data_IF_377235859435
#
_entry.id   IF_377235859435
#
_cell.length_a   1.000
_cell.length_b   1.000
_cell.length_c   1.000
_cell.angle_alpha   90.00
_cell.angle_beta   90.00
_cell.angle_gamma   90.00
#
_symmetry.space_group_name_H-M   'P 1'
#
loop_
_entity.id
_entity.type
_entity.pdbx_description
1 polymer ?
#
# COMPACT_ATOMS: atom_id res chain seq x y z
N UNK A 1 32.83 12.38 11.15
CA UNK A 1 31.04 11.90 11.53
C UNK A 1 30.81 10.19 11.14
N UNK A 2 30.47 9.59 12.03
CA UNK A 2 30.02 8.17 11.66
C UNK A 2 28.80 8.19 10.55
N UNK A 3 29.38 7.38 9.28
CA UNK A 3 27.88 6.94 8.63
C UNK A 3 27.04 6.46 9.09
N UNK A 4 25.86 6.85 8.73
CA UNK A 4 24.27 6.69 9.03
C UNK A 4 24.07 5.25 8.73
N UNK A 5 23.10 4.41 9.52
CA UNK A 5 23.45 3.09 8.98
C UNK A 5 21.96 2.77 9.19
N UNK A 6 21.79 1.35 9.18
CA UNK A 6 21.03 0.52 9.19
C UNK A 6 21.81 -0.53 10.36
N UNK A 7 20.93 -0.23 11.54
CA UNK A 7 21.91 -1.42 12.35
C UNK A 7 20.82 -2.53 13.12
N UNK A 8 19.93 -2.76 12.90
CA UNK A 8 18.60 -3.49 13.02
C UNK A 8 17.33 -3.87 11.95
N UNK A 9 16.74 -5.01 11.57
CA UNK A 9 15.48 -4.29 10.95
C UNK A 9 15.04 -5.60 11.45
N UNK A 10 13.38 -5.18 11.72
CA UNK A 10 12.48 -6.01 11.95
C UNK A 10 11.38 -6.40 11.01
N UNK A 11 10.63 -7.36 11.08
CA UNK A 11 9.17 -8.00 10.72
C UNK A 11 8.19 -7.99 11.83
N UNK A 12 7.46 -7.18 12.25
CA UNK A 12 6.37 -7.63 13.72
C UNK A 12 5.07 -7.66 12.85
N UNK A 13 4.13 -8.34 13.72
CA UNK A 13 2.47 -7.93 13.17
C UNK A 13 1.46 -7.37 13.77
N UNK A 14 0.70 -6.94 13.17
CA UNK A 14 -0.26 -5.90 13.00
C UNK A 14 -1.33 -5.92 14.21
N UNK A 15 -1.61 -6.90 14.84
CA UNK A 15 -2.82 -6.99 15.51
C UNK A 15 -2.48 -6.70 17.39
N UNK A 16 -3.89 -5.69 17.81
CA UNK A 16 -4.01 -5.50 18.90
C UNK A 16 -3.97 -6.70 20.24
N UNK A 17 -4.08 -7.65 20.01
CA UNK A 17 -3.89 -9.24 20.96
C UNK A 17 -2.54 -8.94 21.53
N UNK A 18 -1.41 -8.99 21.24
CA UNK A 18 -0.09 -8.85 21.57
C UNK A 18 -0.17 -7.47 22.94
N UNK A 19 -0.94 -6.52 23.11
CA UNK A 19 -0.99 -5.80 23.61
C UNK A 19 -2.16 -6.02 24.93
N UNK A 20 -3.03 -6.01 24.05
CA UNK A 20 -4.05 -6.17 24.58
C UNK A 20 -4.59 -7.29 25.26
N UNK A 21 -4.42 -8.42 24.63
CA UNK A 21 -4.39 -9.52 25.20
C UNK A 21 -4.00 -11.01 25.15
N UNK A 22 -2.56 -10.96 25.39
CA UNK A 22 -1.60 -11.34 25.74
C UNK A 22 -1.72 -12.90 26.17
N UNK A 23 -2.12 -12.90 27.60
CA UNK A 23 -2.47 -13.73 28.73
C UNK A 23 -3.34 -14.37 27.83
N UNK A 24 -4.98 -14.44 27.12
CA UNK A 24 -5.64 -15.50 26.51
C UNK A 24 -5.28 -16.35 25.62
N UNK A 25 -4.01 -16.07 24.97
CA UNK A 25 -3.60 -17.54 24.25
C UNK A 25 -2.23 -17.35 24.27
N UNK A 26 -1.62 -18.61 24.48
CA UNK A 26 -0.37 -18.91 24.79
C UNK A 26 0.86 -18.55 23.48
N UNK A 27 0.19 -18.50 22.76
CA UNK A 27 0.77 -18.26 21.23
C UNK A 27 0.96 -16.40 21.33
N UNK A 28 -0.39 -15.79 21.22
CA UNK A 28 -0.07 -14.42 21.73
C UNK A 28 0.70 -14.08 22.83
N UNK A 29 1.31 -14.48 23.86
CA UNK A 29 2.01 -14.40 25.09
C UNK A 29 3.72 -14.83 24.40
N UNK A 30 3.94 -15.64 23.64
CA UNK A 30 4.88 -15.88 23.16
C UNK A 30 5.57 -14.77 22.03
N UNK A 31 4.28 -14.20 21.20
CA UNK A 31 4.56 -12.87 20.25
C UNK A 31 5.09 -11.82 21.13
N UNK A 32 4.49 -11.95 22.04
CA UNK A 32 4.30 -10.59 23.52
C UNK A 32 6.13 -11.02 24.22
N UNK A 33 6.44 -11.57 24.31
CA UNK A 33 8.13 -12.04 24.97
C UNK A 33 8.96 -11.44 23.81
N UNK A 34 8.39 -11.92 22.66
CA UNK A 34 9.21 -11.60 21.77
C UNK A 34 9.54 -10.44 21.28
N UNK A 35 7.87 -9.80 21.31
CA UNK A 35 8.55 -7.60 21.21
C UNK A 35 9.04 -7.30 22.47
N UNK A 36 9.02 -8.07 23.76
CA UNK A 36 10.07 -7.60 24.78
C UNK A 36 11.68 -7.52 24.71
N UNK A 37 11.93 -9.09 23.62
CA UNK A 37 13.28 -8.88 23.55
C UNK A 37 14.10 -8.50 22.45
N UNK A 38 12.92 -8.00 21.28
CA UNK A 38 13.39 -7.17 20.43
C UNK A 38 13.56 -5.71 20.96
N UNK A 39 12.39 -5.27 21.72
CA UNK A 39 12.44 -3.84 22.12
C UNK A 39 14.75 -3.88 23.38
N UNK A 40 14.54 -5.06 23.76
CA UNK A 40 15.90 -5.02 24.41
C UNK A 40 16.98 -4.69 23.58
N UNK A 41 16.62 -5.45 22.67
CA UNK A 41 17.69 -5.51 21.68
C UNK A 41 18.25 -4.27 20.79
N UNK A 42 17.02 -3.49 20.51
CA UNK A 42 17.22 -2.26 20.04
C UNK A 42 17.50 -1.25 21.00
N UNK A 43 17.46 -1.55 22.23
CA UNK A 43 18.48 -0.19 23.15
C UNK A 43 19.67 -0.79 23.17
N UNK A 44 20.03 -2.43 22.98
CA UNK A 44 21.67 -2.26 23.30
C UNK A 44 22.19 -2.30 22.33
N UNK A 45 21.99 -1.98 20.66
CA UNK A 45 22.09 -1.38 19.62
C UNK A 45 22.42 0.10 20.21
N UNK A 46 22.21 0.87 20.63
CA UNK A 46 22.13 2.09 20.94
C UNK A 46 21.49 2.75 19.34
N UNK A 47 20.06 2.29 19.14
CA UNK A 47 19.49 3.31 17.72
C UNK A 47 18.94 4.64 18.25
N UNK A 48 18.90 5.38 17.38
CA UNK A 48 18.08 6.78 17.68
C UNK A 48 17.50 6.96 16.70
N UNK A 49 16.98 5.90 16.04
CA UNK A 49 15.70 6.41 15.13
C UNK A 49 15.30 5.20 14.93
N UNK A 50 13.71 5.04 14.88
CA UNK A 50 13.00 3.68 14.26
C UNK A 50 12.22 4.28 12.48
N UNK A 51 11.96 3.57 11.98
CA UNK A 51 11.34 3.91 10.71
C UNK A 51 10.33 2.70 10.70
N UNK A 52 9.54 3.09 10.52
CA UNK A 52 8.04 1.61 10.30
C UNK A 52 7.60 1.95 9.27
N UNK A 53 7.71 0.86 8.36
CA UNK A 53 6.82 0.49 7.18
C UNK A 53 5.34 0.04 7.35
N UNK A 54 3.78 0.58 7.45
CA UNK A 54 2.90 0.09 7.68
C UNK A 54 2.26 -0.56 6.59
N UNK A 55 1.15 -1.59 6.95
CA UNK A 55 0.40 -1.86 5.77
C UNK A 55 -0.83 -1.85 6.60
N UNK A 56 -0.95 -1.49 7.97
CA UNK A 56 -2.39 -0.78 8.21
C UNK A 56 -2.44 0.62 8.01
N UNK A 57 -1.77 1.19 7.55
CA UNK A 57 -1.50 2.69 6.44
C UNK A 57 -1.83 2.37 5.25
N UNK A 58 -2.74 2.58 4.74
CA UNK A 58 -2.54 2.15 2.85
C UNK A 58 -2.91 3.61 2.82
N UNK A 59 -2.26 4.05 1.54
CA UNK A 59 -2.45 5.49 0.84
C UNK A 59 -2.68 5.08 -0.50
N UNK A 60 -3.54 6.12 -1.12
CA UNK A 60 -3.80 5.86 -2.44
C UNK A 60 -3.38 7.34 -3.70
N UNK A 61 -2.49 8.23 -2.82
CA UNK A 61 -2.37 9.48 -3.55
C UNK A 61 -0.63 9.78 -2.68
N UNK A 62 0.25 8.88 -3.41
CA UNK A 62 1.29 8.56 -3.17
C UNK A 62 1.60 8.17 -1.43
N UNK A 63 3.17 8.52 -1.37
CA UNK A 63 3.45 8.01 -0.02
C UNK A 63 3.01 8.98 0.45
N UNK A 64 2.84 8.84 2.12
CA UNK A 64 2.63 10.03 3.45
C UNK A 64 3.45 9.59 4.50
N UNK A 65 3.92 10.25 5.06
CA UNK A 65 4.78 10.13 5.96
C UNK A 65 4.36 11.10 7.49
N UNK A 66 4.38 10.41 8.04
CA UNK A 66 3.93 10.62 9.66
C UNK A 66 4.70 11.89 10.01
N UNK A 67 4.27 13.35 10.11
CA UNK A 67 5.16 14.89 10.75
C UNK A 67 4.55 15.44 11.54
N UNK A 68 3.60 14.85 12.18
CA UNK A 68 2.67 15.68 13.39
C UNK A 68 3.91 15.26 14.71
N UNK A 69 5.09 15.75 15.53
CA UNK A 69 5.68 15.32 15.99
C UNK A 69 5.96 14.74 17.58
N UNK A 70 4.22 14.97 18.12
CA UNK A 70 3.73 14.17 18.93
C UNK A 70 2.36 14.14 18.99
N UNK A 71 1.99 13.32 18.00
CA UNK A 71 0.46 12.60 17.80
C UNK A 71 0.08 11.94 19.32
N UNK A 72 -1.06 12.01 19.59
CA UNK A 72 -1.52 11.92 20.97
C UNK A 72 -3.12 11.52 20.74
N UNK A 73 -3.52 10.15 20.82
CA UNK A 73 -4.79 9.65 20.89
C UNK A 73 -5.01 8.08 21.69
N UNK A 74 -5.93 8.02 21.14
CA UNK A 74 -6.62 6.43 21.42
C UNK A 74 -7.03 5.65 20.66
N UNK A 75 -6.35 4.26 20.22
CA UNK A 75 -6.48 3.67 19.28
C UNK A 75 -7.34 2.97 19.67
N UNK A 76 -8.57 2.56 19.11
CA UNK A 76 -9.49 1.22 18.98
C UNK A 76 -9.32 0.72 17.19
N UNK A 77 -9.23 -0.80 17.55
CA UNK A 77 -8.81 -2.02 16.39
C UNK A 77 -10.71 -1.85 16.14
N UNK A 78 -10.84 -1.86 14.85
CA UNK A 78 -12.43 -1.66 14.41
C UNK A 78 -12.91 -3.06 14.00
N UNK A 79 -11.81 -4.09 13.90
CA UNK A 79 -12.66 -5.88 13.87
C UNK A 79 -12.50 -6.17 15.41
N UNK A 80 -11.52 -6.23 16.13
CA UNK A 80 -11.68 -6.05 17.33
C UNK A 80 -11.72 -4.93 18.44
N UNK A 81 -12.13 -4.15 18.80
CA UNK A 81 -12.89 -3.03 19.93
C UNK A 81 -13.27 -3.94 20.89
N UNK A 82 -13.60 -5.37 20.69
CA UNK A 82 -13.78 -5.59 22.48
C UNK A 82 -12.95 -6.16 23.21
N UNK A 83 -11.38 -6.43 22.71
CA UNK A 83 -10.48 -6.41 23.37
C UNK A 83 -9.76 -5.08 24.22
N UNK A 84 -10.51 -3.79 23.79
CA UNK A 84 -10.48 -2.60 24.24
C UNK A 84 -9.99 -1.30 23.70
N UNK A 85 -8.91 -1.05 23.79
CA UNK A 85 -8.35 0.57 23.62
C UNK A 85 -6.87 0.92 24.01
N UNK A 86 -5.94 1.34 23.29
CA UNK A 86 -4.46 1.42 23.58
C UNK A 86 -4.31 3.39 23.75
N UNK A 87 -4.15 3.80 24.60
CA UNK A 87 -3.85 5.53 24.73
C UNK A 87 -2.37 5.03 24.45
N UNK A 88 -2.10 6.13 23.10
CA UNK A 88 -0.82 6.50 22.96
C UNK A 88 -0.31 8.37 22.64
N UNK A 89 0.64 8.27 22.65
CA UNK A 89 1.65 9.40 22.58
C UNK A 89 3.12 8.89 22.12
N UNK A 90 3.46 9.24 21.09
CA UNK A 90 4.49 9.31 20.18
C UNK A 90 5.28 10.18 20.26
N UNK A 91 6.91 9.99 20.02
CA UNK A 91 8.33 11.02 19.42
C UNK A 91 8.05 10.48 18.31
N UNK A 92 7.69 11.16 17.38
CA UNK A 92 7.63 11.65 16.21
C UNK A 92 8.96 12.63 15.50
N UNK A 93 9.90 11.81 14.37
CA UNK A 93 10.87 12.89 14.45
C UNK A 93 10.78 13.13 12.75
N UNK A 94 10.14 14.84 13.04
CA UNK A 94 9.04 15.56 11.96
C UNK A 94 10.29 15.99 11.10
N UNK A 95 11.42 16.42 11.47
CA UNK A 95 12.46 16.95 10.68
C UNK A 95 13.10 15.68 9.92
N UNK A 96 12.91 14.66 10.32
CA UNK A 96 13.81 13.76 9.49
C UNK A 96 12.13 13.42 8.66
N UNK A 97 11.35 13.01 8.84
CA UNK A 97 10.11 12.82 8.25
C UNK A 97 10.00 14.00 6.60
N UNK A 98 10.45 15.06 7.04
CA UNK A 98 10.64 16.09 5.90
C UNK A 98 10.96 16.00 5.16
N UNK A 99 12.76 16.01 5.32
CA UNK A 99 14.04 15.52 4.67
C UNK A 99 13.43 14.55 3.68
N UNK A 100 12.93 13.25 4.58
CA UNK A 100 12.92 11.64 3.49
C UNK A 100 11.90 12.67 2.86
N UNK A 101 10.64 12.97 2.77
CA UNK A 101 9.89 13.43 2.07
C UNK A 101 10.79 14.01 0.82
N UNK A 102 11.42 15.25 0.87
CA UNK A 102 12.09 15.87 -0.05
C UNK A 102 12.77 15.26 -0.62
N UNK A 103 13.39 14.15 0.05
CA UNK A 103 14.14 13.36 -1.27
C UNK A 103 13.45 12.38 -1.81
N UNK A 104 11.86 11.91 -1.46
CA UNK A 104 11.48 11.11 -2.34
C UNK A 104 11.01 12.23 -3.69
N UNK A 105 10.59 13.18 -3.56
CA UNK A 105 10.37 14.30 -4.33
C UNK A 105 11.16 14.37 -5.52
N UNK A 106 12.65 14.45 -4.89
CA UNK A 106 14.22 14.83 -6.17
C UNK A 106 14.19 13.51 -6.58
N UNK A 107 13.86 12.02 -6.32
CA UNK A 107 14.00 11.06 -7.14
C UNK A 107 12.80 10.67 -7.84
N UNK A 108 11.65 12.11 -7.70
CA UNK A 108 10.51 11.70 -8.48
C UNK A 108 9.19 10.97 -7.97
N UNK A 109 8.92 10.74 -6.99
CA UNK A 109 7.83 9.97 -6.16
C UNK A 109 7.03 11.09 -5.42
N UNK A 110 5.91 10.80 -5.92
CA UNK A 110 4.65 11.44 -4.99
C UNK A 110 4.46 11.04 -3.46
N UNK A 111 5.35 12.15 -2.67
CA UNK A 111 5.50 12.10 -1.62
C UNK A 111 4.72 13.41 -1.06
N UNK A 112 4.22 13.01 0.57
CA UNK A 112 3.77 14.26 1.51
C UNK A 112 4.02 13.62 2.96
N UNK A 113 4.34 14.76 3.31
CA UNK A 113 3.82 14.60 4.90
C UNK A 113 2.70 15.01 5.44
N UNK A 114 2.04 14.39 6.43
CA UNK A 114 0.67 14.38 7.49
C UNK A 114 1.09 14.90 8.89
N UNK A 115 0.73 16.07 9.02
CA UNK A 115 0.92 16.97 10.35
C UNK A 115 -0.48 17.14 10.83
N UNK A 116 -1.05 16.80 10.76
CA UNK A 116 -2.64 17.50 11.00
C UNK A 116 -2.90 17.08 12.25
N UNK A 117 -3.13 17.74 13.02
CA UNK A 117 -3.65 17.29 14.75
C UNK A 117 -4.54 16.19 14.81
N UNK A 118 -4.24 15.26 15.69
CA UNK A 118 -5.31 14.75 15.84
C UNK A 118 -5.79 13.89 14.17
N UNK A 119 -4.64 13.48 13.61
CA UNK A 119 -4.18 12.24 12.71
C UNK A 119 -4.09 10.77 13.31
N UNK A 120 -4.87 9.94 13.14
CA UNK A 120 -4.59 8.90 13.79
C UNK A 120 -3.78 8.19 13.11
N UNK A 121 -3.16 7.49 14.43
CA UNK A 121 -1.88 6.47 13.82
C UNK A 121 -2.04 4.94 13.75
N UNK A 122 -2.19 4.45 12.64
CA UNK A 122 -2.60 3.26 12.19
C UNK A 122 -2.39 1.90 13.67
N UNK A 123 -3.46 1.20 13.55
CA UNK A 123 -3.04 0.01 14.32
C UNK A 123 -1.87 -0.78 14.52
N UNK A 124 -1.23 -0.79 13.26
CA UNK A 124 0.57 -1.74 13.45
C UNK A 124 1.33 -0.71 13.72
N UNK A 125 1.27 0.32 13.12
CA UNK A 125 2.42 1.26 13.72
C UNK A 125 2.25 1.55 15.38
N UNK A 126 0.72 1.57 15.84
CA UNK A 126 0.64 2.05 17.63
C UNK A 126 1.28 0.51 18.35
N UNK A 127 0.79 -0.78 17.80
CA UNK A 127 1.58 -1.93 18.38
C UNK A 127 2.77 -1.71 18.73
N UNK A 128 3.49 -1.71 17.05
CA UNK A 128 4.92 -1.45 17.38
C UNK A 128 5.42 -0.92 18.12
N UNK A 129 4.95 0.12 17.83
CA UNK A 129 5.80 1.96 18.99
C UNK A 129 5.34 1.05 20.29
N UNK A 130 4.41 0.90 20.62
CA UNK A 130 4.21 0.44 21.73
C UNK A 130 4.66 -0.59 22.82
N UNK A 131 5.44 -1.39 22.10
CA UNK A 131 6.04 -3.04 22.08
C UNK A 131 7.81 -2.29 22.23
N UNK A 132 8.23 -2.17 21.09
CA UNK A 132 9.24 -1.59 20.68
C UNK A 132 10.00 -0.89 21.37
N UNK A 133 9.24 0.54 21.76
CA UNK A 133 9.54 1.99 22.35
C UNK A 133 9.08 1.86 23.52
N UNK A 134 8.39 0.90 24.09
CA UNK A 134 7.63 1.59 25.71
C UNK A 134 7.91 2.84 26.43
N UNK A 135 8.97 3.25 26.52
CA UNK A 135 9.57 4.08 27.49
C UNK A 135 9.49 5.40 26.74
N UNK A 136 9.16 5.21 25.02
CA UNK A 136 9.07 6.20 23.57
C UNK A 136 10.33 7.11 23.94
N UNK A 137 11.62 6.50 24.32
CA UNK A 137 12.78 7.47 24.04
C UNK A 137 13.67 7.56 22.77
N UNK A 138 13.24 6.35 21.68
CA UNK A 138 13.82 6.81 20.53
C UNK A 138 12.72 7.55 19.55
N UNK A 139 12.79 8.80 18.83
CA UNK A 139 12.21 8.97 17.77
C UNK A 139 11.35 8.24 16.62
N UNK A 140 10.33 8.19 16.31
CA UNK A 140 10.07 7.52 15.34
C UNK A 140 9.58 7.97 13.77
N UNK A 141 9.48 7.42 12.67
CA UNK A 141 9.05 7.99 11.64
C UNK A 141 8.36 6.66 11.07
N UNK A 142 6.88 7.29 10.30
CA UNK A 142 6.21 5.72 9.96
C UNK A 142 5.82 6.48 8.82
N UNK A 143 6.16 5.71 7.48
CA UNK A 143 5.56 5.80 6.43
C UNK A 143 4.50 4.56 5.84
N UNK A 144 3.44 5.29 5.20
CA UNK A 144 2.44 4.58 4.52
C UNK A 144 2.27 3.73 3.53
N UNK A 145 2.07 2.61 3.14
CA UNK A 145 1.67 1.61 2.38
C UNK A 145 0.55 2.06 1.12
N UNK A 146 1.74 2.91 -0.25
CA UNK A 146 1.31 3.15 -1.10
C UNK A 146 0.26 2.12 -2.17
N UNK A 147 -1.16 2.52 -2.02
CA UNK A 147 -1.92 1.08 -3.06
C UNK A 147 -1.36 0.74 -4.09
N UNK A 148 -0.98 1.67 -4.90
CA UNK A 148 -0.57 1.75 -6.75
C UNK A 148 1.07 1.41 -6.59
N UNK A 149 2.02 2.05 -5.78
CA UNK A 149 3.12 2.04 -5.79
C UNK A 149 4.05 0.24 -5.83
N UNK A 150 4.34 0.10 -7.29
CA UNK A 150 4.88 -1.16 -7.22
C UNK A 150 5.96 -1.17 -6.64
N UNK A 151 6.79 -2.58 -7.20
CA UNK A 151 8.15 -2.81 -6.41
C UNK A 151 9.00 -1.69 -6.69
N UNK A 152 9.53 -1.22 -7.76
CA UNK A 152 10.37 -0.08 -8.12
C UNK A 152 10.71 0.87 -7.14
N UNK A 153 9.24 1.47 -7.22
CA UNK A 153 8.71 2.90 -6.76
C UNK A 153 8.92 2.56 -5.05
N UNK A 154 8.68 1.64 -4.23
CA UNK A 154 8.95 1.15 -3.30
C UNK A 154 10.44 1.27 -2.92
N UNK A 155 10.96 0.30 -4.05
CA UNK A 155 12.77 0.27 -3.57
C UNK A 155 13.22 2.03 -3.40
N UNK A 156 12.58 2.72 -4.25
CA UNK A 156 13.26 3.88 -4.40
C UNK A 156 13.00 4.84 -3.13
N UNK A 157 11.36 4.47 -2.59
CA UNK A 157 11.39 4.97 -1.35
C UNK A 157 12.63 4.46 -0.28
N UNK A 158 12.57 3.53 -0.15
CA UNK A 158 13.79 2.62 1.25
C UNK A 158 15.47 3.74 0.31
N UNK A 159 15.47 3.81 -0.70
CA UNK A 159 16.91 4.23 -1.12
C UNK A 159 16.56 5.75 -1.02
N UNK A 160 15.67 6.65 -0.88
CA UNK A 160 15.61 7.83 -0.59
C UNK A 160 15.23 8.35 1.42
N UNK A 161 15.08 6.85 1.98
CA UNK A 161 15.27 6.91 3.26
C UNK A 161 16.63 6.41 3.83
N UNK A 162 17.44 5.71 3.34
CA UNK A 162 18.81 5.23 3.33
C UNK A 162 19.62 6.89 3.28
N UNK A 163 19.40 7.72 1.94
CA UNK A 163 20.11 8.65 1.63
C UNK A 163 20.42 9.76 3.01
N UNK A 164 18.66 9.93 3.26
CA UNK A 164 18.70 10.71 4.70
C UNK A 164 19.35 10.30 5.76
N UNK A 165 19.08 8.98 5.96
CA UNK A 165 19.93 8.05 7.18
C UNK A 165 21.25 8.45 7.29
N UNK A 166 21.88 8.18 6.21
CA UNK A 166 23.50 8.47 5.81
C UNK A 166 23.47 9.63 5.84
N UNK A 167 23.02 11.05 5.61
CA UNK A 167 23.70 12.29 5.52
C UNK A 167 23.51 12.97 7.29
N UNK A 168 22.44 12.50 7.72
CA UNK A 168 22.33 13.13 8.98
C UNK A 168 23.21 11.79 10.21
N UNK A 169 23.56 10.81 9.16
CA UNK A 169 24.20 9.93 10.82
C UNK A 169 23.95 9.19 11.68
N UNK A 170 22.61 8.98 11.28
CA UNK A 170 21.43 8.13 11.95
C UNK A 170 21.56 6.67 12.56
N UNK A 171 21.42 6.20 13.35
CA UNK A 171 21.52 4.70 13.51
C UNK A 171 20.35 4.19 13.87
N UNK A 172 19.77 3.84 12.72
CA UNK A 172 18.30 2.98 12.37
C UNK A 172 17.87 2.07 12.52
N UNK A 173 17.06 1.71 13.12
CA UNK A 173 16.43 0.18 13.06
C UNK A 173 15.05 0.53 12.18
N UNK A 174 14.71 -0.54 10.90
CA UNK A 174 13.76 -0.56 9.87
C UNK A 174 13.01 -1.60 10.56
N UNK A 175 11.90 -1.30 10.75
CA UNK A 175 10.06 -2.19 11.01
C UNK A 175 9.48 -2.06 9.86
N UNK A 176 9.32 -3.36 9.48
CA UNK A 176 7.95 -3.52 8.63
C UNK A 176 6.60 -3.96 9.79
N UNK A 177 5.51 -3.24 10.10
CA UNK A 177 4.44 -3.90 10.62
C UNK A 177 3.31 -4.06 9.36
N UNK A 178 3.31 -6.03 9.42
CA UNK A 178 2.80 -6.54 8.46
C UNK A 178 2.55 -7.94 8.96
N UNK A 179 1.10 -8.77 9.06
CA UNK A 179 1.35 -10.10 8.81
C UNK A 179 1.55 -10.93 7.23
N UNK A 180 2.06 -12.31 7.97
CA UNK A 180 3.03 -12.62 6.60
C UNK A 180 1.12 -13.41 5.95
N UNK A 181 0.25 -14.11 6.92
CA UNK A 181 -0.85 -14.37 5.93
C UNK A 181 -2.20 -13.29 7.00
N UNK A 182 -3.36 -12.78 6.25
CA UNK A 182 -3.69 -12.10 6.62
C UNK A 182 -5.18 -12.62 5.99
N UNK A 183 -5.62 -13.84 6.14
CA UNK A 183 -7.17 -14.61 6.21
C UNK A 183 -7.16 -14.85 7.89
N UNK A 184 -8.28 -14.11 8.27
CA UNK A 184 -8.84 -14.01 9.47
C UNK A 184 -10.11 -14.81 9.48
N UNK A 185 -10.47 -15.46 10.59
CA UNK A 185 -11.77 -16.40 11.06
C UNK A 185 -12.59 -15.12 11.20
N UNK A 186 -14.25 -15.47 10.35
CA UNK A 186 -15.17 -13.98 10.29
C UNK A 186 -16.29 -14.80 11.37
N UNK A 187 -16.12 -15.91 11.98
CA UNK A 187 -16.75 -16.52 13.15
C UNK A 187 -15.35 -15.79 14.22
N UNK A 188 -16.62 -15.77 15.68
CA UNK A 188 -15.98 -15.41 17.26
C UNK A 188 -15.16 -17.38 17.00
N UNK A 189 -14.11 -17.11 17.54
CA UNK A 189 -13.10 -18.24 17.73
C UNK A 189 -12.36 -18.01 19.46
N UNK A 190 -12.52 -19.00 20.14
CA UNK A 190 -12.20 -18.92 21.30
C UNK A 190 -10.79 -18.63 21.13
N UNK A 191 -10.01 -18.04 21.82
CA UNK A 191 -8.34 -17.73 22.27
C UNK A 191 -7.87 -18.96 22.27
N UNK A 192 -7.84 -20.04 23.09
CA UNK A 192 -7.25 -21.34 22.78
C UNK A 192 -7.11 -22.17 21.41
N UNK A 193 -8.44 -21.41 20.77
CA UNK A 193 -8.43 -22.22 19.86
C UNK A 193 -7.77 -21.95 18.25
N UNK A 194 -7.10 -20.66 18.37
CA UNK A 194 -6.64 -20.09 17.47
C UNK A 194 -5.48 -20.41 16.90
N UNK A 195 -5.62 -20.35 15.19
CA UNK A 195 -4.70 -21.35 14.35
C UNK A 195 -4.55 -20.54 13.32
N UNK A 196 -3.36 -20.77 12.36
CA UNK A 196 -3.48 -20.20 10.79
C UNK A 196 -4.47 -20.59 10.15
N UNK A 197 -5.27 -19.35 9.64
CA UNK A 197 -6.61 -19.75 9.14
C UNK A 197 -6.65 -21.26 8.15
N UNK A 198 -5.49 -21.30 7.45
CA UNK A 198 -5.41 -22.40 6.55
C UNK A 198 -4.11 -23.22 6.39
N UNK A 199 -3.99 -24.69 6.17
CA UNK A 199 -2.51 -25.26 6.01
C UNK A 199 -1.91 -24.78 4.84
N UNK A 200 -2.58 -24.13 3.91
CA UNK A 200 -1.51 -23.54 2.86
C UNK A 200 -1.20 -22.27 3.01
N UNK A 201 -1.81 -21.68 4.20
CA UNK A 201 -1.29 -19.85 4.24
C UNK A 201 -0.14 -20.26 5.46
N UNK A 202 -0.11 -21.37 6.25
CA UNK A 202 0.95 -22.04 7.39
C UNK A 202 2.18 -22.14 6.35
N UNK A 203 1.91 -23.32 5.83
CA UNK A 203 2.97 -23.63 4.58
C UNK A 203 3.76 -22.81 4.08
N UNK A 204 2.86 -21.24 3.25
CA UNK A 204 3.64 -20.24 2.73
C UNK A 204 4.39 -19.49 3.88
N UNK A 205 3.56 -19.37 4.99
CA UNK A 205 4.17 -18.51 6.17
C UNK A 205 5.53 -18.52 6.50
N UNK A 206 5.69 -20.34 6.60
CA UNK A 206 7.15 -20.88 7.06
C UNK A 206 7.85 -21.00 5.83
N UNK A 207 7.49 -20.78 4.82
CA UNK A 207 8.59 -20.89 3.77
C UNK A 207 9.18 -19.36 3.39
N UNK A 208 8.11 -18.53 3.66
CA UNK A 208 8.90 -16.92 3.97
C UNK A 208 9.91 -17.17 5.52
N UNK A 209 9.64 -17.54 6.37
CA UNK A 209 10.30 -17.40 7.68
C UNK A 209 11.43 -18.19 7.41
N UNK A 210 11.42 -19.37 6.69
CA UNK A 210 12.70 -19.93 6.31
C UNK A 210 13.93 -19.16 5.91
N UNK A 211 13.25 -18.34 4.65
CA UNK A 211 13.89 -17.39 3.77
C UNK A 211 14.81 -16.39 5.01
N UNK A 212 14.06 -15.67 5.37
CA UNK A 212 14.25 -14.57 6.49
C UNK A 212 15.35 -15.34 7.72
N UNK A 213 14.94 -15.91 8.41
CA UNK A 213 15.82 -16.88 9.02
C UNK A 213 17.33 -16.75 8.61
N UNK A 214 17.24 -17.52 7.21
CA UNK A 214 18.59 -16.90 6.50
C UNK A 214 19.49 -16.43 5.76
N UNK A 215 18.71 -14.95 5.98
CA UNK A 215 19.09 -13.73 6.24
C UNK A 215 18.73 -13.46 4.45
N UNK A 216 17.92 -13.82 3.82
CA UNK A 216 17.89 -14.01 2.64
C UNK A 216 16.36 -13.22 1.91
N UNK A 217 16.88 -11.98 2.06
CA UNK A 217 15.25 -10.72 2.08
C UNK A 217 15.32 -10.29 0.58
N UNK A 218 16.44 -10.45 -0.52
CA UNK A 218 16.25 -10.56 -2.28
C UNK A 218 15.50 -11.27 -2.33
N UNK A 219 15.38 -12.81 -1.89
CA UNK A 219 14.98 -14.02 -2.54
C UNK A 219 13.30 -14.06 -1.71
N UNK A 220 12.91 -12.98 -0.98
CA UNK A 220 11.75 -12.91 0.10
C UNK A 220 11.22 -12.10 -1.08
N UNK A 221 11.51 -11.32 -1.49
CA UNK A 221 10.86 -9.92 -2.37
C UNK A 221 10.64 -10.14 -3.76
N UNK A 222 11.12 -11.45 -4.19
CA UNK A 222 11.31 -12.39 -5.18
C UNK A 222 10.21 -13.40 -5.10
N UNK A 223 10.07 -13.85 -4.31
CA UNK A 223 9.39 -15.09 -3.77
C UNK A 223 7.96 -14.98 -3.53
N UNK A 224 7.88 -13.18 -3.32
CA UNK A 224 6.23 -12.58 -3.08
C UNK A 224 5.79 -12.23 -4.68
N UNK A 225 6.68 -12.56 -5.24
CA UNK A 225 5.46 -12.71 -6.83
C UNK A 225 4.39 -13.87 -6.79
N UNK A 226 5.02 -14.72 -6.24
CA UNK A 226 4.62 -16.25 -6.90
C UNK A 226 3.41 -16.39 -5.46
N UNK A 227 3.68 -16.09 -4.16
CA UNK A 227 2.76 -16.49 -3.43
C UNK A 227 1.95 -15.70 -3.10
N UNK A 228 1.94 -14.55 -3.35
CA UNK A 228 0.76 -13.17 -3.00
C UNK A 228 -0.34 -14.06 -4.38
N UNK A 229 -0.14 -14.97 -5.35
CA UNK A 229 -1.08 -15.45 -5.99
C UNK A 229 -2.22 -16.85 -4.98
N UNK A 230 -1.70 -17.22 -4.25
CA UNK A 230 -1.93 -18.37 -3.25
C UNK A 230 -2.17 -18.51 -1.97
N UNK A 231 -1.48 -17.49 -1.23
CA UNK A 231 -2.02 -17.00 0.00
C UNK A 231 -3.05 -15.58 0.06
N UNK A 232 -3.82 -15.79 1.21
CA UNK A 232 -4.72 -13.90 0.96
C UNK A 232 -3.43 -13.32 1.97
N UNK A 233 -2.68 -12.11 1.28
CA UNK A 233 -2.18 -11.23 1.88
C UNK A 233 -3.43 -10.28 1.56
N UNK A 234 -3.35 -9.24 2.52
CA UNK A 234 -4.15 -7.83 1.89
C UNK A 234 -3.22 -7.55 0.48
N UNK A 235 -4.36 -7.89 -0.80
CA UNK A 235 -3.92 -7.22 -2.13
C UNK A 235 -4.06 -5.89 -2.30
N UNK A 236 -3.90 -4.81 -1.56
CA UNK A 236 -3.65 -3.52 -1.31
C UNK A 236 -2.59 -3.18 -1.25
N UNK A 237 -1.70 -3.69 0.00
CA UNK A 237 -0.29 -3.50 0.47
C UNK A 237 0.28 -5.11 -1.03
N UNK A 238 -0.16 -6.04 -0.32
CA UNK A 238 0.95 -7.27 -1.33
C UNK A 238 1.62 -7.19 0.08
N UNK A 239 3.15 -7.66 -0.86
CA UNK A 239 4.63 -7.82 -0.23
C UNK A 239 5.47 -6.56 -0.23
N UNK A 240 4.79 -5.52 -0.19
CA UNK A 240 5.41 -3.95 0.11
C UNK A 240 6.36 -4.29 1.09
N UNK A 241 5.83 -4.05 2.36
CA UNK A 241 6.72 -4.50 3.46
C UNK A 241 8.16 -5.08 3.17
N UNK A 242 8.07 -5.98 2.26
CA UNK A 242 9.07 -7.22 2.09
C UNK A 242 10.19 -6.39 1.32
N UNK A 243 9.67 -6.07 -0.13
CA UNK A 243 10.54 -5.05 -0.82
C UNK A 243 11.17 -4.11 -0.34
N UNK A 244 10.26 -2.87 0.78
CA UNK A 244 10.69 -1.92 1.27
C UNK A 244 11.91 -2.51 2.25
N UNK A 245 11.85 -3.29 3.00
CA UNK A 245 13.00 -3.79 4.30
C UNK A 245 13.96 -4.60 3.14
N UNK A 246 13.98 -5.22 2.20
CA UNK A 246 15.22 -5.62 1.28
C UNK A 246 15.88 -4.48 0.44
N UNK A 247 15.11 -3.29 0.66
CA UNK A 247 15.84 -2.28 -0.17
C UNK A 247 16.56 -1.28 1.18
N UNK A 248 16.13 -0.86 2.33
CA UNK A 248 16.37 -1.01 2.97
C UNK A 248 17.60 -1.56 3.66
N UNK A 249 18.10 -2.63 3.41
CA UNK A 249 19.10 -3.83 3.41
C UNK A 249 19.65 -4.40 2.51
N UNK A 250 20.06 -3.35 1.46
CA UNK A 250 20.37 -3.40 0.35
C UNK A 250 20.44 -4.28 -0.36
N UNK A 251 19.34 -4.94 -0.55
CA UNK A 251 18.92 -6.15 -1.36
C UNK A 251 19.68 -7.12 -1.08
N UNK A 252 20.45 -7.55 -0.16
CA UNK A 252 21.04 -8.45 -0.17
C UNK A 252 20.36 -9.84 0.36
N UNK A 253 21.10 -11.27 0.57
CA UNK A 253 21.03 -12.17 0.84
C UNK A 253 21.55 -13.56 1.60
N UNK A 254 22.81 -12.45 2.18
CA UNK A 254 23.88 -12.69 3.13
C UNK A 254 24.03 -11.78 4.57
N UNK A 255 22.64 -11.52 4.77
CA UNK A 255 22.32 -11.60 6.18
C UNK A 255 22.20 -12.26 7.62
N UNK A 256 21.63 -12.16 8.56
CA UNK A 256 21.63 -12.98 9.27
C UNK A 256 20.01 -13.02 10.15
N UNK A 257 19.50 -13.84 9.56
CA UNK A 257 18.04 -13.74 10.58
C UNK A 257 17.67 -14.70 11.89
N UNK A 258 16.62 -14.38 12.47
CA UNK A 258 16.25 -14.85 14.14
C UNK A 258 14.93 -14.41 13.94
N UNK A 259 14.48 -15.82 13.77
CA UNK A 259 12.56 -15.84 14.33
C UNK A 259 12.63 -16.08 15.41
N UNK A 260 12.13 -14.82 16.09
CA UNK A 260 12.13 -14.79 17.87
C UNK A 260 10.64 -15.18 17.61
N UNK A 261 9.26 -15.55 17.63
CA UNK A 261 8.26 -16.19 17.23
C UNK A 261 7.34 -15.86 15.90
N UNK A 262 6.66 -17.23 15.83
CA UNK A 262 5.84 -16.98 14.90
C UNK A 262 4.18 -17.76 15.25
N UNK A 263 3.06 -16.96 15.32
CA UNK A 263 1.86 -17.72 15.73
C UNK A 263 0.54 -17.44 14.95
N UNK A 264 -0.28 -18.02 15.09
CA UNK A 264 -1.79 -17.57 15.01
C UNK A 264 -2.41 -16.19 15.31
N UNK A 265 -2.66 -15.24 14.67
CA UNK A 265 -3.62 -13.86 15.64
C UNK A 265 -4.81 -13.87 14.72
N UNK A 266 -5.90 -14.65 15.23
CA UNK A 266 -7.22 -14.68 15.07
C UNK A 266 -7.29 -15.37 13.66
N UNK A 267 -6.84 -16.60 13.04
CA UNK A 267 -6.09 -17.02 11.55
C UNK A 267 -4.84 -16.41 10.84
N UNK A 268 -4.87 -15.06 11.30
CA UNK A 268 -3.52 -14.37 10.60
C UNK A 268 -2.41 -14.86 11.37
N UNK A 269 -0.98 -14.70 9.91
CA UNK A 269 -0.14 -15.57 10.58
C UNK A 269 1.14 -13.89 10.85
N UNK A 270 0.97 -13.79 12.41
CA UNK A 270 1.66 -13.27 13.22
C UNK A 270 3.24 -13.90 13.41
N UNK A 271 4.28 -12.96 13.34
CA UNK A 271 5.32 -13.00 13.33
C UNK A 271 6.46 -12.04 13.70
N UNK A 272 7.35 -11.96 15.13
CA UNK A 272 8.35 -11.18 14.80
C UNK A 272 9.94 -11.67 14.12
N UNK A 273 10.69 -10.72 13.64
CA UNK A 273 11.82 -11.70 13.16
C UNK A 273 12.73 -10.48 13.53
N UNK A 274 13.80 -11.00 13.73
CA UNK A 274 15.21 -9.55 13.91
C UNK A 274 15.90 -10.16 12.59
N UNK A 275 16.61 -9.53 11.99
CA UNK A 275 17.28 -9.07 10.75
C UNK A 275 18.31 -8.71 11.32
N UNK A 276 19.62 -9.38 11.52
CA UNK A 276 20.98 -8.52 11.81
C UNK A 276 21.36 -8.01 10.27
N UNK A 277 22.03 -6.77 9.60
CA UNK A 277 22.90 -6.45 8.84
C UNK A 277 23.82 -6.58 8.48
N UNK A 278 24.94 -7.31 9.21
CA UNK A 278 26.21 -7.66 9.26
C UNK A 278 25.99 -9.18 8.15
N UNK A 279 27.28 -8.68 7.29
CA UNK A 279 26.72 -10.04 6.20
C UNK A 279 27.42 -11.23 7.16
N UNK A 280 27.51 -12.02 5.88
CA UNK A 280 27.80 -13.68 6.30
C UNK A 280 28.65 -13.90 5.63
N UNK A 281 28.69 -12.82 4.28
CA UNK A 281 29.79 -13.19 3.65
C UNK A 281 29.61 -14.66 2.39
N UNK A 282 28.30 -15.40 3.24
CA UNK A 282 27.68 -16.56 1.98
C UNK A 282 26.64 -16.01 1.60
N UNK A 283 26.02 -15.46 0.26
CA UNK A 283 24.91 -14.94 -0.22
C UNK A 283 24.06 -16.24 -1.53
N UNK A 284 23.60 -16.72 -1.46
CA UNK A 284 22.75 -17.82 -2.19
C UNK A 284 21.89 -17.39 -2.59
N UNK A 285 21.43 -17.23 -4.23
CA UNK A 285 20.58 -16.80 -5.03
C UNK A 285 19.79 -17.65 -5.83
N UNK A 286 18.03 -17.86 -4.91
CA UNK A 286 17.48 -18.98 -5.89
C UNK A 286 17.02 -19.05 -6.80
N UNK A 287 16.53 -17.39 -6.63
CA UNK A 287 16.05 -16.95 -7.99
C UNK A 287 16.73 -16.47 -9.08
N UNK A 288 16.81 -16.68 -10.37
CA UNK A 288 17.78 -16.29 -11.25
C UNK A 288 17.60 -15.10 -11.86
N UNK A 289 18.65 -14.54 -12.25
CA UNK A 289 18.84 -13.04 -12.46
C UNK A 289 18.62 -12.84 -13.82
N UNK A 290 18.26 -14.24 -14.26
CA UNK A 290 17.70 -14.13 -15.77
C UNK A 290 16.39 -13.64 -16.06
N UNK A 291 15.29 -13.90 -14.87
CA UNK A 291 14.37 -13.08 -14.93
C UNK A 291 14.42 -12.08 -15.41
N UNK A 292 13.44 -11.49 -17.06
CA UNK A 292 13.45 -10.35 -17.63
C UNK A 292 12.68 -9.33 -17.00
N UNK A 293 11.94 -9.43 -16.55
CA UNK A 293 11.49 -8.40 -15.15
C UNK A 293 12.22 -7.80 -14.55
N UNK A 294 13.13 -8.96 -13.61
CA UNK A 294 13.83 -7.90 -13.05
C UNK A 294 15.17 -7.52 -13.33
N UNK A 295 16.00 -7.94 -14.49
CA UNK A 295 16.97 -7.15 -15.24
C UNK A 295 16.28 -5.93 -15.84
N UNK A 296 15.47 -6.12 -16.74
CA UNK A 296 14.44 -4.47 -17.68
C UNK A 296 14.24 -3.20 -16.74
N UNK A 297 13.28 -3.99 -15.69
CA UNK A 297 12.46 -3.10 -15.27
C UNK A 297 12.91 -2.65 -13.53
N UNK A 298 13.55 -3.41 -12.51
CA UNK A 298 13.62 -3.09 -11.33
C UNK A 298 14.93 -3.08 -10.91
N UNK A 299 15.88 -3.99 -11.22
CA UNK A 299 17.68 -3.68 -11.02
C UNK A 299 18.04 -2.49 -11.95
N UNK A 300 17.99 -2.37 -12.94
CA UNK A 300 18.16 -0.55 -13.19
C UNK A 300 18.07 0.33 -12.31
N UNK A 301 17.11 0.41 -11.89
CA UNK A 301 16.49 1.94 -10.28
C UNK A 301 17.55 0.92 -9.38
N UNK A 302 17.85 -0.14 -8.96
CA UNK A 302 18.59 -0.22 -7.64
C UNK A 302 20.25 0.03 -7.52
N UNK A 303 20.44 0.14 -9.08
CA UNK A 303 22.04 -0.13 -9.89
C UNK A 303 22.68 1.49 -9.09
N UNK A 304 21.67 2.87 -9.36
CA UNK A 304 22.43 3.92 -8.88
C UNK A 304 22.26 4.75 -9.94
N UNK A 305 21.69 4.13 -11.39
CA UNK A 305 21.28 5.32 -12.71
C UNK A 305 20.04 5.89 -11.55
N UNK A 306 20.48 7.28 -11.45
CA UNK A 306 19.29 8.54 -11.00
C UNK A 306 18.57 8.97 -11.81
N UNK A 307 19.13 8.92 -13.35
CA UNK A 307 18.19 9.33 -14.87
C UNK A 307 17.36 8.71 -14.74
N UNK A 308 17.47 6.81 -14.86
CA UNK A 308 17.01 5.98 -15.10
C UNK A 308 15.86 5.63 -14.05
N UNK A 309 15.93 5.99 -12.89
CA UNK A 309 15.31 6.11 -11.81
C UNK A 309 13.53 7.04 -12.02
N UNK A 310 14.10 8.60 -11.86
CA UNK A 310 13.33 9.25 -12.60
C UNK A 310 12.80 9.30 -13.74
N UNK A 311 13.22 8.91 -14.70
CA UNK A 311 12.53 8.27 -15.58
C UNK A 311 11.31 7.42 -15.85
N UNK A 312 11.81 6.27 -14.95
CA UNK A 312 10.94 5.18 -14.62
C UNK A 312 9.87 5.02 -13.88
N UNK A 313 10.28 6.30 -12.87
CA UNK A 313 9.04 6.59 -12.26
C UNK A 313 7.69 7.70 -12.76
N UNK A 314 8.59 8.65 -13.82
CA UNK A 314 7.88 9.99 -14.67
C UNK A 314 6.81 9.14 -15.56
N UNK A 315 7.11 7.63 -15.93
CA UNK A 315 6.71 6.99 -16.81
C UNK A 315 5.45 6.31 -15.96
N UNK A 316 5.74 6.09 -14.62
CA UNK A 316 4.24 5.28 -14.25
C UNK A 316 3.59 6.67 -13.65
N UNK A 317 4.01 8.07 -13.73
CA UNK A 317 3.20 8.97 -13.12
C UNK A 317 2.60 10.09 -14.29
N UNK A 318 3.58 9.55 -15.63
CA UNK A 318 2.92 10.57 -16.42
C UNK A 318 2.08 10.10 -17.60
N UNK A 319 1.15 8.68 -16.99
CA UNK A 319 -0.15 8.38 -17.69
C UNK A 319 -1.32 9.13 -16.88
N UNK A 320 -1.21 10.24 -16.41
CA UNK A 320 -2.01 11.15 -15.58
C UNK A 320 -2.34 12.82 -16.41
N UNK A 321 -1.35 12.94 -16.94
CA UNK A 321 -1.26 14.13 -17.40
C UNK A 321 -0.38 14.78 -19.02
N UNK A 322 -0.88 13.85 -19.68
CA UNK A 322 -0.21 14.20 -21.01
C UNK A 322 -1.28 13.10 -22.05
N UNK A 323 -2.41 13.43 -22.89
CA UNK A 323 -2.62 12.98 -23.60
C UNK A 323 -2.37 14.28 -24.87
N UNK A 324 -1.17 14.23 -25.30
CA UNK A 324 -1.09 14.76 -26.77
C UNK A 324 0.01 14.43 -27.77
N UNK A 325 -0.20 13.69 -28.88
CA UNK A 325 0.64 13.62 -29.85
C UNK A 325 2.11 12.71 -29.11
N UNK A 326 1.82 11.51 -29.80
CA UNK A 326 3.27 10.60 -30.17
C UNK A 326 2.67 9.84 -30.99
N UNK A 327 2.93 10.32 -32.31
CA UNK A 327 3.18 9.94 -33.91
C UNK A 327 4.07 8.98 -33.80
N UNK A 328 3.35 7.49 -34.35
CA UNK A 328 3.76 6.27 -34.62
C UNK A 328 5.41 6.39 -35.39
N UNK A 329 6.22 5.76 -35.31
CA UNK A 329 7.25 4.66 -35.44
C UNK A 329 7.89 3.58 -34.55
N UNK A 330 7.33 2.08 -35.06
CA UNK A 330 8.69 1.38 -35.19
C UNK A 330 8.58 -0.03 -34.11
N UNK A 331 8.41 -1.27 -34.78
CA UNK A 331 8.06 -2.37 -34.49
C UNK A 331 8.77 -3.26 -33.61
N UNK A 332 8.09 -3.23 -32.21
CA UNK A 332 8.86 -4.02 -31.54
C UNK A 332 7.80 -5.09 -31.39
N UNK A 333 7.72 -6.70 -30.29
CA UNK A 333 6.98 -7.42 -29.95
C UNK A 333 5.92 -6.62 -29.70
N UNK A 334 4.34 -7.29 -30.14
CA UNK A 334 3.06 -6.21 -30.27
C UNK A 334 2.73 -6.56 -28.23
N UNK A 335 3.11 -5.79 -27.83
CA UNK A 335 2.27 -5.42 -26.25
C UNK A 335 1.20 -5.72 -26.33
N UNK A 336 0.78 -6.69 -25.30
CA UNK A 336 -0.64 -7.10 -24.55
C UNK A 336 -1.16 -6.23 -24.65
N UNK A 337 -2.69 -5.54 -25.48
CA UNK A 337 -3.63 -4.75 -25.64
C UNK A 337 -4.82 -5.04 -24.47
N UNK A 338 -4.82 -4.62 -23.30
CA UNK A 338 -6.02 -5.06 -22.57
C UNK A 338 -7.50 -4.53 -22.79
N UNK A 339 -7.11 -3.68 -23.88
CA UNK A 339 -8.82 -3.40 -24.71
C UNK A 339 -9.30 -4.95 -25.49
N UNK A 340 -8.65 -5.63 -25.85
CA UNK A 340 -8.37 -6.91 -26.72
C UNK A 340 -8.59 -7.65 -25.59
N UNK A 341 -8.28 -7.91 -24.58
CA UNK A 341 -8.76 -9.43 -23.84
C UNK A 341 -10.54 -9.59 -23.98
N UNK A 342 -10.28 -11.18 -23.62
CA UNK A 342 -11.65 -11.81 -23.95
C UNK A 342 -12.37 -11.37 -22.51
N UNK A 343 -13.75 -10.97 -22.92
CA UNK A 343 -15.15 -9.82 -22.41
C UNK A 343 -14.64 -8.61 -22.55
N UNK A 344 -13.80 -7.64 -23.45
CA UNK A 344 -13.64 -6.43 -22.88
C UNK A 344 -15.10 -6.08 -24.32
N UNK A 345 -15.50 -4.68 -23.34
CA UNK A 345 -16.62 -3.96 -23.82
C UNK A 345 -15.70 -2.73 -24.58
N UNK A 346 -15.45 -2.20 -25.37
CA UNK A 346 -15.83 -0.81 -25.77
C UNK A 346 -16.53 -0.24 -26.71
N UNK A 347 -17.04 1.16 -26.58
CA UNK A 347 -17.60 1.62 -27.42
C UNK A 347 -17.71 3.13 -28.19
N UNK A 348 -17.96 3.33 -28.95
CA UNK A 348 -17.51 5.13 -29.32
C UNK A 348 -18.53 6.24 -29.13
N UNK A 349 -19.86 5.41 -28.59
CA UNK A 349 -20.74 6.45 -27.83
C UNK A 349 -20.39 6.99 -26.80
N UNK A 350 -19.49 6.35 -25.48
CA UNK A 350 -18.90 6.90 -24.32
C UNK A 350 -17.30 7.64 -24.85
N UNK A 351 -16.96 8.47 -24.15
CA UNK A 351 -15.91 9.17 -23.93
C UNK A 351 -14.90 7.75 -24.20
N UNK A 352 -13.69 8.24 -24.95
CA UNK A 352 -12.23 6.85 -25.13
C UNK A 352 -11.86 7.12 -23.51
N UNK A 353 -11.73 5.89 -23.14
CA UNK A 353 -10.72 5.89 -21.48
C UNK A 353 -9.49 6.46 -21.55
N UNK A 354 -8.99 7.60 -20.36
CA UNK A 354 -7.86 8.20 -20.75
C UNK A 354 -6.19 7.32 -20.55
N UNK A 355 -6.84 5.71 -20.68
CA UNK A 355 -6.16 4.61 -19.99
C UNK A 355 -5.48 3.90 -21.20
N UNK A 356 -4.74 2.74 -21.00
CA UNK A 356 -5.09 1.17 -21.92
C UNK A 356 -6.08 0.77 -20.81
N UNK A 357 -7.24 0.53 -20.85
CA UNK A 357 -8.24 -0.41 -20.40
C UNK A 357 -9.55 -0.26 -20.96
N UNK A 358 -10.07 -1.57 -21.31
CA UNK A 358 -11.81 -1.27 -22.16
C UNK A 358 -12.75 -0.39 -21.10
N UNK A 359 -13.94 -0.15 -21.52
CA UNK A 359 -15.11 0.46 -20.65
C UNK A 359 -15.85 -0.06 -20.18
N UNK A 360 -15.59 -1.24 -20.50
CA UNK A 360 -16.16 -2.58 -19.10
C UNK A 360 -15.66 -4.11 -19.41
N UNK A 361 -15.98 -4.51 -18.56
CA UNK A 361 -15.53 -6.22 -18.95
C UNK A 361 -16.46 -7.31 -18.48
N UNK A 362 -16.60 -7.97 -18.99
CA UNK A 362 -17.65 -9.39 -19.25
C UNK A 362 -17.22 -10.52 -18.06
N UNK A 363 -17.41 -10.83 -16.87
CA UNK A 363 -16.49 -12.33 -16.64
C UNK A 363 -18.08 -12.80 -15.48
N UNK A 364 -17.94 -14.07 -16.34
CA UNK A 364 -19.71 -14.80 -16.13
C UNK A 364 -20.30 -14.04 -16.88
N UNK A 365 -21.66 -13.90 -15.76
CA UNK A 365 -22.55 -13.40 -15.79
C UNK A 365 -22.48 -12.13 -15.00
N UNK A 366 -21.46 -10.91 -14.59
CA UNK A 366 -21.09 -9.97 -14.37
C UNK A 366 -20.84 -9.09 -15.19
N UNK A 367 -21.12 -7.70 -15.28
CA UNK A 367 -20.19 -6.87 -16.33
C UNK A 367 -20.17 -5.54 -15.20
N UNK A 368 -18.57 -5.48 -15.44
CA UNK A 368 -17.97 -4.53 -14.57
C UNK A 368 -17.32 -3.25 -15.43
N UNK A 369 -17.77 -2.09 -15.09
CA UNK A 369 -17.43 -0.96 -15.55
C UNK A 369 -16.49 -0.53 -15.12
N UNK A 370 -15.15 0.25 -15.76
CA UNK A 370 -14.22 1.15 -15.58
C UNK A 370 -15.17 2.42 -14.64
N UNK A 371 -14.19 3.51 -14.55
CA UNK A 371 -14.42 4.75 -13.59
C UNK A 371 -14.79 5.68 -15.28
N UNK A 372 -16.22 5.94 -14.71
CA UNK A 372 -17.10 6.83 -15.61
C UNK A 372 -17.13 8.27 -15.44
N UNK A 373 -16.85 8.60 -15.99
CA UNK A 373 -16.71 10.95 -15.72
C UNK A 373 -17.69 11.07 -16.36
N UNK A 374 -17.88 12.56 -16.33
CA UNK A 374 -18.59 13.33 -17.50
C UNK A 374 -18.70 14.31 -18.88
N UNK A 375 -17.34 13.83 -19.11
CA UNK A 375 -17.25 14.03 -20.68
C UNK A 375 -17.83 13.57 -21.39
N UNK A 376 -17.93 14.25 -23.01
CA UNK A 376 -18.93 14.04 -24.24
C UNK A 376 -17.95 13.25 -24.86
N UNK A 377 -18.53 12.15 -25.72
CA UNK A 377 -17.90 11.49 -26.63
C UNK A 377 -17.68 12.66 -27.84
N UNK A 378 -16.26 12.39 -28.36
CA UNK A 378 -16.22 13.07 -29.61
C UNK A 378 -14.91 14.63 -29.28
N UNK A 379 -15.93 14.95 -28.17
CA UNK A 379 -15.58 16.63 -27.56
C UNK A 379 -14.76 16.79 -26.63
N UNK A 380 -14.79 15.87 -25.61
CA UNK A 380 -14.30 15.86 -24.26
C UNK A 380 -14.24 16.78 -23.40
N UNK A 381 -15.83 17.54 -23.71
CA UNK A 381 -16.42 19.05 -23.65
C UNK A 381 -16.70 18.24 -22.10
N UNK A 382 -17.25 18.76 -20.79
CA UNK A 382 -18.03 18.65 -19.61
C UNK A 382 -18.87 19.04 -19.37
N UNK A 383 -20.20 18.27 -19.58
CA UNK A 383 -21.72 19.47 -19.11
C UNK A 383 -21.39 19.54 -17.73
N UNK A 384 -21.80 21.13 -17.80
CA UNK A 384 -21.93 21.50 -16.33
C UNK A 384 -20.49 22.34 -15.80
N UNK A 385 -19.46 22.20 -16.87
CA UNK A 385 -18.04 22.97 -16.50
C UNK A 385 -17.03 21.82 -15.94
N UNK A 386 -15.88 22.31 -16.30
CA UNK A 386 -14.75 21.16 -15.43
C UNK A 386 -14.85 22.02 -13.97
N UNK A 387 -14.01 21.33 -12.46
CA UNK A 387 -13.88 21.51 -11.59
C UNK A 387 -13.12 21.89 -11.58
N UNK A 388 -11.52 22.37 -12.23
CA UNK A 388 -10.47 23.20 -12.44
C UNK A 388 -10.21 23.76 -13.68
N UNK A 389 -9.43 25.03 -13.79
CA UNK A 389 -8.96 25.48 -15.03
C UNK A 389 -7.66 24.92 -15.45
N UNK A 390 -6.77 25.19 -16.60
CA UNK A 390 -5.55 24.98 -16.57
C UNK A 390 -4.50 24.89 -15.95
N UNK A 391 -4.84 26.00 -14.84
CA UNK A 391 -3.24 25.98 -13.79
C UNK A 391 -3.94 25.63 -12.37
N UNK A 392 -5.08 24.32 -12.37
CA UNK A 392 -5.37 24.20 -11.21
C UNK A 392 -6.52 24.51 -10.65
N UNK A 393 -6.78 25.60 -10.73
CA UNK A 393 -7.60 26.90 -9.84
C UNK A 393 -8.97 26.33 -10.25
N UNK A 394 -9.55 25.96 -8.66
CA UNK A 394 -11.36 25.45 -8.72
C UNK A 394 -11.69 26.16 -9.85
N UNK A 395 -12.92 25.80 -10.08
CA UNK A 395 -13.83 26.39 -11.00
C UNK A 395 -15.11 26.33 -10.36
N UNK A 396 -16.20 26.82 -10.71
CA UNK A 396 -17.91 26.82 -10.03
C UNK A 396 -18.48 25.79 -11.82
N UNK A 397 -18.53 25.04 -10.84
CA UNK A 397 -19.42 24.13 -11.71
C UNK A 397 -20.94 23.27 -11.88
N UNK A 398 -21.77 22.75 -12.28
CA UNK A 398 -22.93 22.44 -12.41
C UNK A 398 -23.25 20.67 -11.57
N UNK A 399 -23.19 20.40 -10.46
CA UNK A 399 -23.16 18.85 -10.18
C UNK A 399 -23.84 17.66 -11.03
N UNK A 400 -25.24 18.66 -10.98
CA UNK A 400 -26.52 18.06 -11.41
C UNK A 400 -26.17 17.56 -12.85
N UNK A 401 -25.91 18.68 -13.95
CA UNK A 401 -25.33 18.44 -15.30
C UNK A 401 -23.89 17.43 -15.33
N UNK A 402 -23.30 17.78 -14.54
CA UNK A 402 -22.33 16.33 -14.84
C UNK A 402 -22.48 15.26 -14.40
N UNK A 403 -23.42 14.53 -13.30
CA UNK A 403 -24.04 13.50 -12.71
C UNK A 403 -25.19 12.93 -14.17
N UNK A 404 -26.07 13.70 -14.51
CA UNK A 404 -26.94 13.69 -15.60
C UNK A 404 -25.70 12.89 -16.99
N UNK A 405 -24.57 13.51 -17.14
CA UNK A 405 -23.90 13.04 -18.31
C UNK A 405 -23.08 11.48 -18.27
N UNK A 406 -22.53 11.92 -16.36
CA UNK A 406 -22.11 10.05 -16.38
C UNK A 406 -23.20 9.33 -16.05
N UNK A 407 -24.55 9.25 -15.73
CA UNK A 407 -25.73 7.94 -15.93
C UNK A 407 -25.85 7.69 -17.80
N UNK A 408 -25.71 8.97 -18.21
CA UNK A 408 -25.79 8.61 -19.85
C UNK A 408 -24.75 8.31 -20.63
N UNK A 409 -23.12 8.07 -20.39
CA UNK A 409 -22.44 7.54 -20.49
C UNK A 409 -22.36 6.08 -19.98
N UNK A 410 -22.83 5.76 -18.93
CA UNK A 410 -22.68 4.55 -17.77
C UNK A 410 -24.36 3.42 -18.92
N UNK A 411 -25.13 3.99 -18.92
CA UNK A 411 -26.35 3.85 -19.57
C UNK A 411 -25.46 3.19 -21.54
N UNK A 412 -24.85 4.16 -22.03
CA UNK A 412 -24.30 3.73 -23.87
C UNK A 412 -22.94 2.80 -23.13
N UNK A 413 -22.80 2.41 -22.03
CA UNK A 413 -21.69 1.10 -21.82
C UNK A 413 -22.21 -0.30 -21.91
N UNK A 414 -23.36 0.25 -20.86
CA UNK A 414 -24.07 -0.66 -20.55
C UNK A 414 -25.04 -1.26 -21.67
N UNK A 415 -25.54 -0.71 -22.59
CA UNK A 415 -26.47 -0.95 -23.87
C UNK A 415 -25.47 -1.51 -25.01
N UNK A 416 -23.92 -0.98 -24.64
CA UNK A 416 -23.33 -1.63 -26.22
C UNK A 416 -22.54 -2.74 -25.16
N UNK A 417 -22.84 -3.55 -24.41
CA UNK A 417 -22.04 -4.53 -23.34
C UNK A 417 -23.32 -5.58 -23.86
N UNK A 418 -24.38 -5.48 -24.21
CA UNK A 418 -25.94 -6.11 -24.56
C UNK A 418 -26.80 -6.13 -23.34
N UNK A 419 -26.39 -5.38 -21.85
CA UNK A 419 -26.87 -5.12 -21.02
C UNK A 419 -28.06 -4.40 -20.76
N UNK A 420 -28.75 -4.04 -19.64
CA UNK A 420 -29.93 -3.10 -19.53
C UNK A 420 -29.94 -2.53 -18.27
N UNK A 421 -30.02 -0.87 -17.98
CA UNK A 421 -29.92 -0.41 -16.80
C UNK A 421 -30.68 -1.04 -15.19
N UNK A 422 -31.18 -1.28 -15.51
CA UNK A 422 -32.54 -2.00 -14.91
C UNK A 422 -31.81 -3.69 -14.14
N UNK A 423 -30.92 -3.93 -14.81
CA UNK A 423 -29.63 -4.78 -14.30
C UNK A 423 -28.42 -4.31 -13.63
N UNK A 424 -28.25 -3.30 -13.46
CA UNK A 424 -27.26 -2.63 -12.31
C UNK A 424 -27.43 -2.93 -10.75
N UNK A 425 -26.92 -3.17 -10.32
CA UNK A 425 -27.03 -3.84 -9.01
C UNK A 425 -25.95 -3.24 -7.69
N UNK A 426 -25.09 -2.57 -8.08
CA UNK A 426 -23.69 -1.74 -7.43
C UNK A 426 -23.65 -0.61 -8.40
N UNK A 427 -23.08 0.58 -7.27
CA UNK A 427 -22.88 1.27 -7.94
C UNK A 427 -21.88 2.25 -6.64
N UNK A 428 -20.72 2.42 -7.12
CA UNK A 428 -19.76 3.47 -6.30
C UNK A 428 -19.33 4.96 -6.71
N UNK A 429 -19.78 5.96 -6.21
CA UNK A 429 -19.59 6.97 -6.97
C UNK A 429 -18.63 8.01 -6.11
N UNK A 430 -17.42 8.77 -6.15
CA UNK A 430 -16.87 9.25 -5.63
C UNK A 430 -16.83 11.06 -6.20
N UNK A 431 -17.36 12.19 -5.26
CA UNK A 431 -17.73 13.34 -5.13
C UNK A 431 -16.36 13.79 -5.10
N UNK A 432 -16.05 15.20 -5.18
CA UNK A 432 -15.02 15.80 -5.33
C UNK A 432 -14.90 16.91 -4.15
N UNK A 433 -16.19 17.38 -3.90
CA UNK A 433 -16.38 18.10 -2.74
C UNK A 433 -18.37 17.43 -1.81
N UNK A 434 -17.93 16.56 -1.28
CA UNK A 434 -19.24 16.31 -0.89
C UNK A 434 -20.19 16.70 -0.03
N UNK A 435 -19.26 18.05 0.24
CA UNK A 435 -20.82 19.20 1.08
C UNK A 435 -21.15 19.86 -0.20
N UNK A 436 -20.55 20.18 -1.03
CA UNK A 436 -21.40 20.92 -1.87
C UNK A 436 -21.99 20.30 -2.80
N UNK A 437 -21.67 19.37 -3.49
CA UNK A 437 -22.18 18.65 -4.42
C UNK A 437 -22.95 17.65 -3.64
N UNK A 438 -23.09 16.98 -3.28
CA UNK A 438 -24.89 15.74 -2.09
C UNK A 438 -25.76 15.61 -2.44
N UNK A 439 -25.94 16.88 -2.35
CA UNK A 439 -27.56 17.29 -2.45
C UNK A 439 -27.97 17.19 -4.26
N UNK A 440 -27.58 17.93 -5.19
CA UNK A 440 -27.41 17.99 -6.20
C UNK A 440 -27.50 17.04 -6.94
N UNK A 441 -26.34 15.81 -6.64
CA UNK A 441 -26.11 14.62 -6.98
C UNK A 441 -27.51 13.37 -6.86
N UNK A 442 -27.76 13.47 -5.17
CA UNK A 442 -28.96 13.01 -4.92
C UNK A 442 -29.87 13.07 -5.73
N UNK A 443 -30.86 14.29 -6.17
CA UNK A 443 -31.92 15.13 -7.22
C UNK A 443 -31.67 13.86 -8.00
N UNK A 444 -30.85 14.01 -9.07
CA UNK A 444 -30.12 13.14 -10.02
C UNK A 444 -30.58 11.76 -9.99
N UNK A 445 -29.93 11.76 -8.90
CA UNK A 445 -30.05 9.83 -8.64
C UNK A 445 -30.77 9.73 -8.27
N UNK A 446 -32.18 9.81 -7.82
CA UNK A 446 -33.30 9.81 -7.55
C UNK A 446 -34.60 10.14 -8.49
N UNK A 447 -34.20 10.25 -9.97
CA UNK A 447 -34.64 10.70 -10.66
C UNK A 447 -34.10 9.34 -11.93
N UNK A 448 -32.87 9.20 -11.58
CA UNK A 448 -32.19 7.93 -12.58
C UNK A 448 -31.79 6.59 -12.28
N UNK A 449 -31.16 6.49 -11.57
CA UNK A 449 -30.22 5.19 -10.66
C UNK A 449 -31.21 4.77 -9.63
N UNK A 450 -31.95 5.87 -8.56
CA UNK A 450 -32.49 5.22 -7.52
C UNK A 450 -33.63 5.34 -8.17
N UNK A 451 -34.24 5.20 -9.48
CA UNK A 451 -35.63 4.01 -10.00
C UNK A 451 -34.81 2.39 -10.08
N UNK A 452 -33.97 2.50 -10.19
CA UNK A 452 -33.95 0.78 -10.32
C UNK A 452 -33.79 0.03 -9.49
N UNK A 453 -32.96 1.08 -8.46
CA UNK A 453 -32.80 0.26 -6.91
C UNK A 453 -31.52 -0.50 -6.45
N UNK A 454 -30.46 0.27 -6.78
CA UNK A 454 -28.78 -0.84 -7.15
C UNK A 454 -28.51 -0.61 -5.56
N UNK A 455 -27.89 -0.81 -5.12
CA UNK A 455 -26.75 -0.41 -3.73
C UNK A 455 -26.04 0.68 -4.10
N UNK A 456 -25.91 1.49 -2.94
CA UNK A 456 -24.70 2.70 -3.41
C UNK A 456 -23.94 3.32 -2.64
N UNK A 457 -22.77 3.25 -2.95
CA UNK A 457 -21.89 4.04 -1.69
C UNK A 457 -21.09 5.43 -2.41
N UNK A 458 -21.43 6.40 -1.87
CA UNK A 458 -20.74 7.76 -2.12
C UNK A 458 -19.95 8.05 -0.87
N UNK A 459 -19.07 8.76 -1.82
CA UNK A 459 -17.22 9.16 -1.21
C UNK A 459 -16.97 10.54 -1.56
#
# INVERSE_FOLDING_TARGET
MSQGEIVASYVVPVHPHTVLAPDQNAGWRRLRDAFDEAAQTIRDLDADLLIIYSTTWPSIIGHQIQADPNPEWVMVDHDFHDLGSIPYSFNIDADFAHAWNEANKQRGLQSRCVNYKGFPIDVGSVVALTLLNPDNSIPAVIVSSNMYANRSETTVLAKSCLDVIKAQGRRAVAITAMSLSNRMFTDFIQPEEDKIHSLKDDEWNRKILEFLEQGRLEDVGQLSRTIHRQIRVQKVVAFKPMWWLSAMNGNRNDLTGRILAYEAIHGAGGAVVHIDPTSTGVGDKEYDEDDVEYFHGERGVLEGAEESEKDAIQNTNAGADSADEATASDSGPALWDPTEAKGSVNTDAAPKPVGAYPHARKVGDMLFLSGVGPRQPGTNAIPGGPIHDENGEPLEYDIKAQTHAVVNNVKRIVEEAGATMDQVVDVTTFLVDMKRDFAGYNEVWAETLGKVGPTRTTL
#
